data_IF_185784465937
#
_entry.id   IF_185784465937
#
_cell.length_a   1.000
_cell.length_b   1.000
_cell.length_c   1.000
_cell.angle_alpha   90.00
_cell.angle_beta   90.00
_cell.angle_gamma   90.00
#
_symmetry.space_group_name_H-M   'P 1'
#
loop_
_entity.id
_entity.type
_entity.pdbx_description
1 polymer ?
#
# COMPACT_ATOMS: atom_id res chain seq x y z
N UNK A 1 16.61 -0.66 -32.75
CA UNK A 1 15.10 -0.17 -32.17
C UNK A 1 15.18 0.17 -30.78
N UNK A 2 14.55 0.73 -30.45
CA UNK A 2 14.37 1.67 -28.34
C UNK A 2 13.37 0.75 -27.86
N UNK A 3 14.23 0.25 -26.58
CA UNK A 3 13.64 0.02 -26.08
C UNK A 3 12.53 0.40 -25.34
N UNK A 4 11.01 0.43 -25.46
CA UNK A 4 10.21 1.22 -24.51
C UNK A 4 9.63 -0.06 -23.61
N UNK A 5 8.73 0.51 -23.16
CA UNK A 5 7.69 0.03 -21.97
C UNK A 5 6.50 -0.55 -22.92
N UNK A 6 5.35 -1.35 -22.49
CA UNK A 6 4.09 -1.41 -22.84
C UNK A 6 3.07 -0.30 -22.58
N UNK A 7 3.50 0.36 -21.62
CA UNK A 7 2.93 1.44 -21.48
C UNK A 7 2.90 2.34 -22.41
N UNK A 8 4.11 3.08 -22.81
CA UNK A 8 4.63 3.76 -23.79
C UNK A 8 3.99 3.30 -25.14
N UNK A 9 4.05 2.05 -25.40
CA UNK A 9 3.91 1.81 -26.88
C UNK A 9 2.68 1.95 -27.09
N UNK A 10 1.34 1.62 -25.96
CA UNK A 10 0.16 2.12 -26.22
C UNK A 10 -0.44 3.52 -26.53
N UNK A 11 -0.01 4.60 -26.37
CA UNK A 11 -0.05 5.71 -26.66
C UNK A 11 0.39 5.84 -28.33
N UNK A 12 -0.65 7.21 -28.65
CA UNK A 12 -0.83 7.84 -29.88
C UNK A 12 0.81 8.18 -30.75
N UNK A 13 1.42 8.18 -29.82
CA UNK A 13 2.72 9.65 -30.10
C UNK A 13 3.53 8.09 -30.31
N UNK A 14 3.58 6.68 -30.30
CA UNK A 14 4.26 5.63 -30.38
C UNK A 14 3.79 5.51 -32.11
N UNK A 15 2.83 5.66 -32.53
CA UNK A 15 2.74 5.25 -33.54
C UNK A 15 3.79 5.37 -35.23
N UNK A 16 4.22 4.82 -35.88
CA UNK A 16 5.14 4.60 -36.79
C UNK A 16 6.53 4.67 -36.07
N UNK A 17 6.71 4.28 -35.05
CA UNK A 17 7.93 4.08 -34.54
C UNK A 17 7.74 2.43 -34.47
N UNK A 18 9.45 2.11 -34.52
CA UNK A 18 10.26 1.04 -35.03
C UNK A 18 11.06 0.70 -33.16
N UNK A 19 10.19 0.17 -32.59
CA UNK A 19 10.04 -0.04 -31.22
C UNK A 19 10.48 -1.74 -30.99
N UNK A 20 11.55 -1.98 -29.58
CA UNK A 20 11.86 -3.53 -29.12
C UNK A 20 10.58 -3.40 -27.72
N UNK A 21 9.43 -4.80 -27.85
CA UNK A 21 9.26 -4.46 -26.56
C UNK A 21 10.13 -5.92 -25.91
N UNK A 22 9.68 -5.85 -24.75
CA UNK A 22 10.26 -7.29 -23.71
C UNK A 22 9.22 -7.56 -22.74
N UNK A 23 8.48 -8.52 -22.49
CA UNK A 23 7.74 -8.67 -21.61
C UNK A 23 7.07 -10.60 -22.02
N UNK A 24 6.05 -10.84 -20.91
CA UNK A 24 5.41 -12.05 -21.03
C UNK A 24 4.05 -12.34 -21.84
N UNK A 25 3.81 -13.51 -22.25
CA UNK A 25 2.81 -13.66 -23.25
C UNK A 25 1.99 -13.90 -21.88
N UNK A 26 0.30 -13.25 -22.31
CA UNK A 26 -0.86 -13.39 -20.97
C UNK A 26 -1.78 -14.53 -22.06
N UNK A 27 -1.84 -13.77 -23.47
CA UNK A 27 -2.62 -14.90 -24.05
C UNK A 27 -1.94 -14.87 -25.69
N UNK A 28 -2.09 -16.12 -26.68
CA UNK A 28 -2.09 -16.03 -27.92
C UNK A 28 -3.11 -16.46 -28.29
N UNK A 29 -3.89 -15.76 -29.76
CA UNK A 29 -4.27 -16.26 -30.72
C UNK A 29 -4.17 -16.71 -32.03
N UNK A 30 -4.94 -17.93 -32.84
CA UNK A 30 -4.07 -17.61 -34.18
C UNK A 30 -5.52 -17.38 -35.08
N UNK A 31 -5.13 -16.72 -35.74
CA UNK A 31 -6.26 -16.05 -36.82
C UNK A 31 -5.66 -17.37 -38.37
N UNK A 32 -7.48 -17.22 -39.12
CA UNK A 32 -7.50 -17.58 -40.12
C UNK A 32 -6.54 -17.09 -41.53
N UNK A 33 -6.23 -15.91 -40.99
CA UNK A 33 -5.65 -14.81 -41.72
C UNK A 33 -4.54 -15.35 -41.69
N UNK A 34 -3.53 -15.98 -41.41
CA UNK A 34 -2.64 -16.27 -41.53
C UNK A 34 -1.61 -15.64 -40.79
N UNK A 35 -1.57 -15.62 -39.04
CA UNK A 35 -1.00 -14.71 -38.61
C UNK A 35 -1.71 -14.58 -37.03
N UNK A 36 -0.81 -14.47 -35.77
CA UNK A 36 -1.29 -15.00 -34.66
C UNK A 36 -1.00 -13.54 -34.11
N UNK A 37 -2.57 -13.47 -32.76
CA UNK A 37 -2.74 -12.60 -31.96
C UNK A 37 -1.86 -12.46 -30.83
N UNK A 38 -0.61 -11.91 -30.00
CA UNK A 38 -0.34 -11.94 -29.12
C UNK A 38 -0.32 -10.75 -28.61
N UNK A 39 -1.18 -11.31 -26.68
CA UNK A 39 -1.04 -10.31 -26.22
C UNK A 39 -0.03 -10.70 -24.86
N UNK A 40 0.76 -9.06 -25.05
CA UNK A 40 2.28 -8.97 -24.23
C UNK A 40 2.40 -7.69 -23.34
N UNK A 41 2.36 -7.92 -21.87
CA UNK A 41 2.48 -7.17 -21.01
C UNK A 41 3.83 -7.17 -20.03
N UNK A 42 4.43 -6.55 -19.65
CA UNK A 42 5.69 -6.25 -18.96
C UNK A 42 5.42 -5.72 -17.85
N UNK A 43 4.32 -5.23 -17.12
CA UNK A 43 3.83 -4.90 -15.54
C UNK A 43 4.17 -3.55 -15.84
N UNK A 44 4.25 -2.60 -16.58
CA UNK A 44 4.27 -1.22 -16.77
C UNK A 44 2.86 -0.47 -16.82
N UNK A 45 1.84 -0.97 -17.29
CA UNK A 45 0.18 -1.03 -16.65
C UNK A 45 -0.53 -2.21 -16.79
N UNK A 46 -1.61 -1.73 -16.91
CA UNK A 46 -2.64 -2.99 -16.23
C UNK A 46 -2.88 -3.38 -17.82
N UNK A 47 -3.08 -2.81 -18.99
CA UNK A 47 -3.48 -3.30 -19.98
C UNK A 47 -2.34 -3.71 -21.00
N UNK A 48 -2.44 -4.50 -21.75
CA UNK A 48 -1.65 -5.39 -22.66
C UNK A 48 -1.19 -4.27 -23.93
N UNK A 49 -0.34 -4.91 -24.65
CA UNK A 49 0.09 -4.59 -25.73
C UNK A 49 -0.37 -5.95 -27.08
N UNK A 50 -1.14 -5.66 -28.00
CA UNK A 50 -1.53 -6.26 -29.05
C UNK A 50 -0.43 -6.43 -29.80
N UNK A 51 0.47 -8.06 -30.48
CA UNK A 51 1.28 -7.42 -31.61
C UNK A 51 0.54 -8.33 -32.43
N UNK A 52 0.83 -8.21 -33.28
CA UNK A 52 0.61 -9.04 -34.41
C UNK A 52 1.94 -9.70 -35.17
N UNK A 53 1.86 -11.05 -35.27
CA UNK A 53 3.11 -12.00 -35.61
C UNK A 53 2.44 -12.74 -36.77
N UNK A 54 2.95 -12.32 -38.21
CA UNK A 54 2.86 -13.10 -39.59
C UNK A 54 3.52 -13.99 -39.58
N UNK A 55 2.57 -15.08 -40.52
CA UNK A 55 3.14 -16.41 -40.62
C UNK A 55 4.87 -16.50 -41.61
N UNK A 56 5.26 -15.33 -41.87
CA UNK A 56 6.21 -15.23 -42.82
C UNK A 56 7.46 -15.46 -42.05
N UNK A 57 7.20 -14.99 -40.79
CA UNK A 57 8.26 -14.87 -39.45
C UNK A 57 9.23 -16.30 -39.53
N UNK A 58 10.28 -16.24 -39.27
CA UNK A 58 10.95 -17.55 -39.45
C UNK A 58 10.80 -19.01 -38.75
N UNK A 59 10.45 -18.24 -37.16
CA UNK A 59 10.19 -18.83 -35.90
C UNK A 59 8.33 -19.59 -36.27
N UNK A 60 7.87 -18.59 -36.62
CA UNK A 60 6.50 -18.39 -36.62
C UNK A 60 5.81 -20.24 -36.37
N UNK A 61 5.68 -21.36 -36.96
CA UNK A 61 5.40 -22.60 -36.99
C UNK A 61 6.25 -23.21 -35.60
N UNK A 62 7.15 -23.27 -35.88
CA UNK A 62 8.59 -23.65 -35.22
C UNK A 62 7.83 -23.15 -33.22
N UNK A 63 7.73 -21.76 -33.14
CA UNK A 63 7.63 -20.92 -31.32
C UNK A 63 6.55 -20.25 -31.91
N UNK A 64 6.10 -19.45 -32.16
CA UNK A 64 4.92 -18.54 -32.07
C UNK A 64 4.11 -18.80 -32.02
N UNK A 65 4.05 -19.99 -32.59
CA UNK A 65 2.35 -20.94 -32.41
C UNK A 65 2.30 -21.63 -31.66
N UNK A 66 3.22 -21.93 -30.50
CA UNK A 66 3.37 -22.40 -29.90
C UNK A 66 4.00 -22.10 -27.93
N UNK A 67 3.45 -20.70 -28.23
CA UNK A 67 3.72 -19.36 -27.03
C UNK A 67 2.28 -19.31 -26.32
N UNK A 68 2.42 -20.05 -24.64
CA UNK A 68 1.57 -20.30 -23.78
C UNK A 68 1.42 -18.94 -23.35
N UNK A 69 0.50 -19.09 -22.09
CA UNK A 69 0.55 -17.70 -21.00
C UNK A 69 1.80 -18.16 -20.10
N UNK A 70 2.66 -17.08 -19.96
CA UNK A 70 3.81 -17.13 -19.01
C UNK A 70 5.12 -17.25 -19.77
N UNK A 71 4.98 -17.30 -21.15
CA UNK A 71 6.35 -17.41 -22.19
C UNK A 71 6.92 -15.52 -21.58
N UNK A 72 8.27 -15.68 -21.97
CA UNK A 72 9.01 -14.22 -21.96
C UNK A 72 9.43 -14.25 -23.54
N UNK A 73 9.06 -13.20 -23.95
CA UNK A 73 9.77 -12.91 -25.31
C UNK A 73 10.35 -11.39 -25.58
N UNK A 74 10.80 -11.51 -26.77
CA UNK A 74 11.64 -9.69 -27.12
C UNK A 74 10.62 -9.47 -28.78
N UNK A 75 10.11 -8.66 -28.56
CA UNK A 75 9.20 -8.02 -29.77
C UNK A 75 9.89 -6.89 -30.65
N UNK A 76 10.62 -7.27 -31.80
CA UNK A 76 11.08 -6.10 -32.85
C UNK A 76 9.90 -5.48 -33.96
N UNK A 77 9.71 -4.68 -34.10
CA UNK A 77 8.36 -4.43 -34.70
C UNK A 77 8.16 -3.11 -34.83
N UNK A 78 6.80 -2.60 -35.43
CA UNK A 78 6.80 -1.20 -35.87
C UNK A 78 5.21 -1.35 -35.02
N UNK A 79 5.08 0.19 -34.08
CA UNK A 79 4.14 0.15 -34.04
C UNK A 79 3.00 0.97 -35.09
N UNK A 80 1.29 0.79 -34.95
CA UNK A 80 0.64 0.80 -35.94
C UNK A 80 -0.51 1.55 -35.09
N UNK A 81 -0.93 2.21 -35.78
CA UNK A 81 -3.08 2.91 -35.44
C UNK A 81 -3.59 1.41 -35.79
N UNK A 82 -4.06 0.82 -34.48
CA UNK A 82 -5.03 -0.15 -34.35
C UNK A 82 -5.94 -0.77 -35.02
N UNK A 83 -6.47 -1.11 -36.33
CA UNK A 83 -7.43 -1.60 -36.70
C UNK A 83 -9.23 -2.01 -35.82
N UNK A 84 -8.55 -2.39 -34.48
CA UNK A 84 -10.13 -3.21 -33.49
C UNK A 84 -9.82 -1.83 -32.64
N UNK A 85 -11.49 -2.30 -32.03
CA UNK A 85 -11.67 -1.60 -31.04
C UNK A 85 -11.12 -2.20 -29.76
N UNK A 86 -11.07 -1.18 -28.87
CA UNK A 86 -10.34 -0.64 -27.07
C UNK A 86 -8.86 -0.81 -27.39
N UNK A 87 -8.42 -0.41 -28.36
CA UNK A 87 -7.10 0.11 -28.19
C UNK A 87 -6.34 0.73 -29.27
N UNK A 88 -5.65 2.02 -29.19
CA UNK A 88 -5.10 2.87 -29.97
C UNK A 88 -4.28 2.57 -31.48
N UNK A 89 -3.43 1.23 -30.47
CA UNK A 89 -2.03 1.07 -31.29
C UNK A 89 -1.99 -0.53 -31.59
N UNK A 90 -1.66 -1.01 -31.99
CA UNK A 90 -0.90 -2.22 -32.35
C UNK A 90 0.78 -2.23 -32.77
N UNK A 91 1.24 -3.48 -32.40
CA UNK A 91 3.00 -3.54 -32.90
C UNK A 91 2.41 -4.99 -33.93
N UNK A 92 3.09 -4.63 -35.25
CA UNK A 92 3.81 -5.47 -36.26
C UNK A 92 5.02 -5.73 -36.21
N UNK A 93 5.11 -7.11 -35.37
CA UNK A 93 6.24 -7.63 -35.64
C UNK A 93 6.64 -8.01 -36.41
N UNK A 94 8.47 -8.04 -37.06
CA UNK A 94 9.66 -7.89 -37.87
C UNK A 94 10.59 -8.88 -37.33
N UNK A 95 9.76 -9.43 -36.17
CA UNK A 95 11.08 -10.05 -35.08
C UNK A 95 10.72 -10.66 -33.98
N UNK A 96 10.42 -12.11 -33.38
CA UNK A 96 9.86 -12.56 -32.54
C UNK A 96 10.90 -13.89 -31.57
N UNK A 97 11.80 -12.79 -30.78
CA UNK A 97 12.93 -13.91 -30.25
C UNK A 97 11.91 -14.47 -28.56
N UNK A 98 11.94 -15.83 -28.55
CA UNK A 98 11.71 -16.41 -27.14
C UNK A 98 12.78 -16.85 -26.23
N UNK A 99 12.80 -16.47 -25.45
CA UNK A 99 13.38 -16.33 -24.02
C UNK A 99 13.44 -17.74 -23.04
N UNK A 100 12.35 -17.65 -22.84
CA UNK A 100 12.07 -18.64 -21.84
C UNK A 100 10.26 -19.17 -22.28
N UNK A 101 10.53 -20.47 -22.18
CA UNK A 101 8.90 -21.22 -22.32
C UNK A 101 8.21 -21.14 -20.56
N UNK A 102 6.73 -21.77 -20.78
CA UNK A 102 6.21 -21.31 -19.72
C UNK A 102 5.07 -22.99 -19.95
N UNK A 103 5.19 -24.13 -19.55
CA UNK A 103 4.10 -25.51 -19.74
C UNK A 103 2.77 -24.84 -19.14
N UNK A 104 1.81 -24.85 -20.15
CA UNK A 104 0.46 -24.37 -20.31
C UNK A 104 -0.32 -25.16 -19.00
N UNK A 105 -0.15 -26.22 -19.02
CA UNK A 105 -0.42 -27.72 -18.09
C UNK A 105 -0.21 -27.49 -16.32
N UNK A 106 1.28 -26.68 -16.40
CA UNK A 106 1.49 -26.59 -15.01
C UNK A 106 1.88 -25.41 -14.14
N UNK A 107 1.61 -24.37 -14.96
CA UNK A 107 2.19 -23.13 -14.99
C UNK A 107 0.85 -22.41 -13.57
N UNK A 108 1.45 -22.17 -12.75
CA UNK A 108 0.32 -21.59 -11.75
C UNK A 108 -0.62 -20.94 -12.36
N UNK A 109 -0.18 -19.22 -12.88
CA UNK A 109 -1.06 -18.66 -13.32
C UNK A 109 -1.48 -19.01 -14.41
N UNK A 110 -2.41 -19.77 -14.62
CA UNK A 110 -3.51 -20.23 -16.05
C UNK A 110 -4.00 -19.43 -16.15
N UNK A 111 -5.06 -18.62 -17.13
CA UNK A 111 -5.95 -17.95 -17.71
C UNK A 111 -7.23 -18.86 -17.06
N UNK A 112 -7.64 -18.31 -15.55
CA UNK A 112 -8.49 -19.04 -14.82
C UNK A 112 -8.60 -17.99 -13.50
N UNK A 113 -9.61 -18.15 -13.29
CA UNK A 113 -9.86 -17.07 -12.32
C UNK A 113 -9.22 -18.02 -10.81
N UNK A 114 -8.06 -17.12 -10.08
CA UNK A 114 -7.77 -17.97 -8.50
C UNK A 114 -7.94 -16.77 -7.85
N UNK A 115 -8.00 -17.53 -6.37
CA UNK A 115 -8.80 -16.73 -5.21
C UNK A 115 -8.01 -16.06 -4.99
N UNK A 116 -7.80 -15.22 -3.73
CA UNK A 116 -7.19 -13.80 -3.19
C UNK A 116 -5.95 -14.75 -2.29
N UNK A 117 -6.60 -15.95 -1.32
CA UNK A 117 -5.93 -16.95 -0.46
C UNK A 117 -4.83 -17.90 -1.54
N UNK A 118 -5.52 -18.26 -2.66
CA UNK A 118 -4.29 -19.08 -3.34
C UNK A 118 -3.11 -18.27 -4.16
N UNK A 119 -3.21 -16.79 -3.92
CA UNK A 119 -2.30 -15.82 -4.76
C UNK A 119 -1.82 -15.62 -3.45
N UNK A 120 -2.28 -15.67 -1.98
CA UNK A 120 -0.97 -15.35 -0.94
C UNK A 120 -0.14 -16.57 -0.54
N UNK A 121 -0.58 -18.10 -1.16
CA UNK A 121 0.49 -18.88 -1.37
C UNK A 121 1.12 -18.98 -2.15
N UNK A 122 1.18 -18.43 -3.71
CA UNK A 122 2.12 -17.71 -4.65
C UNK A 122 2.15 -16.40 -4.47
N UNK A 123 2.53 -16.21 -3.30
CA UNK A 123 3.26 -14.36 -3.20
C UNK A 123 4.40 -14.50 -4.38
N UNK A 124 5.14 -14.68 -4.62
CA UNK A 124 6.32 -15.09 -5.84
C UNK A 124 6.07 -14.55 -6.97
N UNK A 125 4.44 -15.19 -7.68
CA UNK A 125 4.07 -15.45 -8.67
C UNK A 125 2.82 -14.14 -8.78
N UNK A 126 2.14 -13.81 -7.62
CA UNK A 126 0.89 -13.58 -7.90
C UNK A 126 1.19 -11.82 -8.50
N UNK A 127 2.32 -11.08 -8.62
CA UNK A 127 2.38 -9.51 -8.66
C UNK A 127 2.42 -9.38 -10.48
N UNK A 128 2.19 -11.16 -10.95
CA UNK A 128 1.90 -10.99 -12.44
C UNK A 128 0.62 -11.49 -12.98
N UNK A 129 -0.47 -10.94 -11.87
CA UNK A 129 -2.06 -11.26 -11.97
C UNK A 129 -2.32 -9.48 -11.94
N UNK A 130 -3.75 -9.85 -12.85
CA UNK A 130 -3.89 -8.00 -12.86
C UNK A 130 -4.11 -7.45 -11.67
N UNK A 131 -4.99 -8.16 -10.37
CA UNK A 131 -5.11 -7.47 -9.12
C UNK A 131 -3.70 -7.35 -8.25
N UNK A 132 -3.34 -8.15 -8.40
CA UNK A 132 -1.78 -7.61 -7.61
C UNK A 132 -0.92 -6.85 -8.28
N UNK A 133 -0.68 -6.43 -9.82
CA UNK A 133 0.14 -6.05 -10.54
C UNK A 133 -0.36 -4.38 -10.07
N UNK A 134 -1.78 -4.29 -10.20
CA UNK A 134 -2.65 -3.08 -10.14
C UNK A 134 -1.89 -2.34 -8.41
N UNK A 135 -2.58 -3.32 -7.72
CA UNK A 135 -1.73 -3.17 -6.08
C UNK A 135 -0.38 -2.35 -6.18
N UNK A 136 0.63 -3.49 -6.52
CA UNK A 136 2.12 -2.53 -6.28
C UNK A 136 2.19 -1.35 -6.99
N UNK A 137 1.38 -0.95 -8.29
CA UNK A 137 1.87 0.35 -9.19
C UNK A 137 0.70 1.42 -8.17
N UNK A 138 -0.37 1.49 -7.65
CA UNK A 138 -1.06 1.88 -6.94
C UNK A 138 -0.17 2.52 -5.62
N UNK A 139 0.78 0.97 -5.11
CA UNK A 139 1.30 1.52 -3.72
C UNK A 139 2.56 2.15 -3.83
N UNK A 140 3.05 2.30 -5.40
CA UNK A 140 4.35 2.89 -5.58
C UNK A 140 3.79 4.51 -5.84
N UNK A 141 2.39 4.62 -6.27
CA UNK A 141 2.36 5.96 -6.58
C UNK A 141 1.89 6.76 -5.41
N UNK A 142 1.25 5.83 -4.31
CA UNK A 142 1.14 6.37 -3.09
C UNK A 142 2.29 6.52 -2.24
N UNK A 143 3.51 5.75 -2.54
CA UNK A 143 4.78 5.89 -1.55
C UNK A 143 5.42 7.15 -2.47
N UNK A 144 5.13 7.47 -3.92
CA UNK A 144 5.96 8.91 -4.66
C UNK A 144 4.66 10.25 -3.88
N UNK A 145 3.48 9.89 -3.81
CA UNK A 145 2.89 10.96 -3.54
C UNK A 145 3.23 11.71 -1.92
N UNK A 146 3.52 10.27 -0.96
CA UNK A 146 3.84 10.59 0.06
C UNK A 146 5.32 11.46 0.39
N UNK A 147 6.25 11.29 -0.44
CA UNK A 147 7.38 12.01 -0.74
C UNK A 147 7.52 12.99 -1.07
N UNK A 148 6.70 13.31 -2.11
CA UNK A 148 6.57 14.55 -2.42
C UNK A 148 5.47 15.55 -1.74
N UNK A 149 4.61 15.06 -0.85
CA UNK A 149 4.30 15.94 -0.06
C UNK A 149 4.93 16.18 0.98
N UNK A 150 5.52 15.46 1.64
CA UNK A 150 6.03 15.79 2.55
C UNK A 150 7.41 16.76 2.41
N UNK A 151 8.22 16.88 1.25
CA UNK A 151 9.15 17.60 0.67
C UNK A 151 8.70 18.85 0.57
N UNK A 152 7.72 19.07 -0.38
CA UNK A 152 6.99 20.60 -0.58
C UNK A 152 6.43 21.03 0.92
N UNK A 153 6.21 20.34 1.79
CA UNK A 153 5.75 21.10 3.14
C UNK A 153 6.83 21.53 3.10
N UNK A 154 8.09 21.12 3.30
CA UNK A 154 9.28 21.54 3.63
C UNK A 154 9.81 20.29 4.94
N UNK A 155 9.21 19.21 5.02
CA UNK A 155 9.48 18.43 6.13
C UNK A 155 10.80 17.41 5.56
N UNK A 156 12.01 17.11 6.31
CA UNK A 156 13.02 16.17 6.02
C UNK A 156 12.91 14.62 6.24
N UNK A 157 13.30 14.16 5.30
CA UNK A 157 13.22 12.79 5.34
C UNK A 157 14.24 12.07 6.50
N UNK A 158 14.10 10.92 7.68
CA UNK A 158 15.09 10.85 8.41
C UNK A 158 15.25 9.04 8.75
N UNK A 159 16.10 9.10 8.58
CA UNK A 159 15.80 7.40 9.12
C UNK A 159 16.18 6.88 10.59
N UNK A 160 15.01 6.52 11.03
CA UNK A 160 14.97 6.12 12.98
C UNK A 160 15.32 4.57 12.86
N UNK A 161 16.16 4.38 13.83
CA UNK A 161 16.70 2.92 14.17
C UNK A 161 15.41 1.94 13.79
N UNK A 162 15.65 0.82 13.44
CA UNK A 162 15.04 -0.23 13.54
C UNK A 162 14.89 -1.28 14.90
N UNK A 163 16.21 -1.59 15.39
CA UNK A 163 16.84 -2.51 16.46
C UNK A 163 16.85 -1.06 17.30
N UNK A 164 15.88 -1.58 18.39
CA UNK A 164 15.81 -0.35 20.06
C UNK A 164 16.08 -0.95 20.90
N UNK A 165 16.28 -0.53 21.88
CA UNK A 165 16.34 -1.08 23.33
C UNK A 165 14.81 -0.30 24.08
N UNK A 166 14.24 0.43 23.14
CA UNK A 166 12.62 1.26 23.86
C UNK A 166 11.67 0.32 23.42
N UNK A 167 11.15 0.50 24.47
CA UNK A 167 9.46 0.01 23.89
C UNK A 167 8.88 1.57 24.12
N UNK A 168 8.14 1.87 22.18
CA UNK A 168 7.75 3.48 21.88
C UNK A 168 5.90 3.17 22.79
N UNK A 169 5.55 1.88 22.61
CA UNK A 169 4.30 2.03 22.66
C UNK A 169 4.17 1.77 24.12
N UNK A 170 4.74 1.00 25.06
CA UNK A 170 4.41 0.54 26.30
C UNK A 170 4.00 -0.69 26.82
N UNK A 171 3.39 -1.13 25.03
CA UNK A 171 2.50 -2.55 24.60
C UNK A 171 3.53 -3.65 25.20
N UNK A 172 4.63 -4.12 25.44
CA UNK A 172 5.49 -5.08 25.70
C UNK A 172 5.51 -6.11 24.53
N UNK A 173 4.84 -6.35 23.33
CA UNK A 173 5.34 -6.94 22.54
C UNK A 173 5.64 -6.88 21.08
N UNK A 174 6.92 -6.89 21.57
CA UNK A 174 8.31 -6.58 20.40
C UNK A 174 8.93 -8.08 20.11
N UNK A 175 9.30 -8.12 18.60
CA UNK A 175 10.24 -9.10 18.03
C UNK A 175 11.94 -8.97 19.17
N UNK A 176 11.88 -9.64 19.32
CA UNK A 176 13.71 -9.75 20.43
C UNK A 176 14.70 -10.13 18.81
N UNK A 177 15.71 -9.37 18.93
CA UNK A 177 16.76 -9.21 18.46
C UNK A 177 18.02 -9.80 18.87
N UNK A 178 18.62 -10.89 18.47
CA UNK A 178 19.55 -11.49 19.62
C UNK A 178 20.63 -12.52 18.94
N UNK A 179 22.10 -12.16 19.06
CA UNK A 179 22.61 -12.92 18.67
C UNK A 179 23.50 -14.35 19.23
N UNK A 180 22.76 -14.32 20.56
CA UNK A 180 22.70 -15.57 20.94
C UNK A 180 22.47 -16.67 21.15
N UNK A 181 22.71 -17.81 21.26
CA UNK A 181 22.47 -19.59 20.79
C UNK A 181 21.22 -19.47 22.15
N UNK A 182 20.27 -20.10 20.95
CA UNK A 182 18.64 -20.07 21.46
C UNK A 182 18.82 -21.16 22.74
N UNK A 183 19.34 -22.41 22.09
CA UNK A 183 19.60 -23.61 23.28
C UNK A 183 20.21 -23.17 24.13
N UNK A 184 21.59 -22.23 24.23
CA UNK A 184 22.52 -22.52 25.07
C UNK A 184 23.15 -21.45 25.85
N UNK A 185 21.96 -20.02 25.43
CA UNK A 185 22.44 -18.60 26.09
C UNK A 185 23.29 -18.67 27.31
N UNK A 186 24.07 -17.79 27.63
CA UNK A 186 25.37 -17.32 28.45
C UNK A 186 24.06 -17.04 29.38
N UNK A 187 24.81 -17.44 30.81
CA UNK A 187 23.81 -17.19 31.89
C UNK A 187 24.71 -16.39 33.05
N UNK A 188 24.03 -15.55 33.86
CA UNK A 188 24.39 -15.33 35.07
C UNK A 188 23.16 -14.90 36.05
N UNK A 189 23.76 -15.47 37.32
CA UNK A 189 22.90 -15.73 38.36
C UNK A 189 21.52 -16.31 37.88
N UNK A 190 21.58 -17.74 36.81
CA UNK A 190 20.25 -18.29 36.06
C UNK A 190 19.66 -17.60 35.04
N UNK A 191 19.85 -16.68 34.91
CA UNK A 191 19.25 -15.53 33.82
C UNK A 191 19.92 -15.42 32.29
N UNK A 192 19.28 -15.36 31.46
CA UNK A 192 20.12 -15.04 30.26
C UNK A 192 21.18 -13.74 30.53
N UNK A 193 22.15 -13.36 30.73
CA UNK A 193 23.39 -12.87 30.72
C UNK A 193 23.37 -11.73 29.31
N UNK A 194 22.41 -11.08 28.74
CA UNK A 194 22.21 -10.20 27.92
C UNK A 194 23.42 -9.01 27.74
N UNK A 195 24.43 -8.96 28.54
CA UNK A 195 25.83 -8.23 28.52
C UNK A 195 26.94 -9.14 27.31
N UNK A 196 26.72 -10.25 27.09
CA UNK A 196 27.46 -10.87 26.34
C UNK A 196 26.47 -11.29 24.65
N UNK A 197 25.43 -10.59 24.79
CA UNK A 197 24.58 -10.45 23.34
C UNK A 197 25.26 -9.41 22.75
N UNK A 198 25.03 -8.97 21.45
CA UNK A 198 25.37 -8.42 20.25
C UNK A 198 25.66 -7.06 20.84
N UNK A 199 24.71 -6.34 21.72
CA UNK A 199 24.02 -5.22 21.74
C UNK A 199 24.88 -4.60 23.02
N UNK A 200 25.41 -5.77 23.91
CA UNK A 200 25.04 -5.74 25.64
C UNK A 200 24.29 -5.05 26.62
N UNK A 201 22.95 -5.41 25.75
CA UNK A 201 21.59 -5.42 26.75
C UNK A 201 20.58 -5.86 25.25
N UNK A 202 19.39 -6.57 25.94
CA UNK A 202 18.35 -6.59 25.14
C UNK A 202 17.93 -5.37 24.26
N UNK A 203 17.77 -6.38 22.83
CA UNK A 203 17.43 -5.34 21.64
C UNK A 203 16.15 -5.98 21.33
N UNK A 204 15.27 -5.02 20.64
CA UNK A 204 14.20 -5.37 19.53
C UNK A 204 13.86 -4.78 18.32
N UNK A 205 12.76 -5.17 17.74
CA UNK A 205 12.35 -4.67 16.68
C UNK A 205 11.69 -3.73 16.53
N UNK A 206 11.77 -2.39 16.65
CA UNK A 206 10.73 -1.21 16.54
C UNK A 206 9.55 -1.47 16.50
N UNK A 207 8.36 -0.75 17.42
CA UNK A 207 7.04 -0.44 17.23
C UNK A 207 6.41 0.60 15.85
N UNK A 208 7.58 1.94 16.40
CA UNK A 208 7.78 3.09 15.98
C UNK A 208 9.08 3.89 16.18
N UNK A 209 9.22 4.69 15.15
CA UNK A 209 10.44 5.66 15.12
C UNK A 209 10.24 6.81 15.50
N UNK A 210 9.05 7.60 16.33
CA UNK A 210 8.39 8.78 16.98
C UNK A 210 9.41 9.18 17.90
N UNK A 211 9.92 8.57 18.63
CA UNK A 211 10.47 8.99 20.05
C UNK A 211 11.86 9.47 19.23
N UNK A 212 12.61 8.63 18.13
CA UNK A 212 13.94 9.19 17.43
C UNK A 212 13.13 10.27 16.33
N UNK A 213 12.38 10.17 15.80
CA UNK A 213 11.64 11.58 15.39
C UNK A 213 11.44 13.12 15.91
N UNK A 214 11.23 13.23 17.22
CA UNK A 214 10.90 14.04 18.22
C UNK A 214 12.36 14.60 18.19
N UNK A 215 13.26 13.87 18.79
CA UNK A 215 14.60 14.61 18.44
C UNK A 215 15.64 15.20 17.58
N UNK A 216 14.86 14.75 16.22
CA UNK A 216 15.01 15.57 14.88
C UNK A 216 14.25 16.41 15.00
N UNK A 217 12.93 16.65 14.88
CA UNK A 217 12.34 18.02 14.80
C UNK A 217 12.42 19.22 15.81
N UNK A 218 13.25 18.62 16.83
CA UNK A 218 14.07 19.67 17.86
C UNK A 218 14.95 20.52 17.51
N UNK A 219 15.59 19.29 16.25
CA UNK A 219 16.80 19.96 15.53
C UNK A 219 16.74 20.60 14.36
N UNK A 220 15.66 19.99 13.39
CA UNK A 220 15.51 20.11 11.99
C UNK A 220 13.89 20.80 11.91
N UNK A 221 13.38 21.42 12.84
CA UNK A 221 11.83 21.54 12.43
C UNK A 221 11.08 20.65 12.39
N UNK A 222 10.94 20.38 10.85
CA UNK A 222 9.78 19.33 10.55
C UNK A 222 10.42 17.89 9.74
N UNK A 223 10.21 17.00 10.13
CA UNK A 223 10.85 15.59 9.89
C UNK A 223 9.50 14.68 9.55
N UNK A 224 10.05 13.29 9.00
CA UNK A 224 9.19 12.44 8.59
C UNK A 224 10.16 11.41 8.82
N UNK A 225 9.55 9.95 9.30
CA UNK A 225 10.30 8.69 8.78
C UNK A 225 9.38 8.07 7.85
N UNK A 226 9.63 7.07 7.37
CA UNK A 226 9.09 6.16 5.91
C UNK A 226 9.96 4.91 6.19
N UNK A 227 9.30 4.28 7.11
CA UNK A 227 10.21 2.99 7.90
C UNK A 227 9.08 1.21 7.92
N UNK A 228 9.96 0.29 8.29
CA UNK A 228 9.10 -1.08 8.60
C UNK A 228 8.68 -0.98 10.50
N UNK A 229 7.78 -0.96 10.65
CA UNK A 229 7.53 -1.12 11.85
C UNK A 229 7.13 -2.87 12.43
N UNK A 230 6.80 -2.99 13.54
CA UNK A 230 6.96 -4.60 13.70
C UNK A 230 6.28 -4.54 15.20
N UNK A 231 5.27 -5.80 15.26
CA UNK A 231 4.29 -5.83 15.97
C UNK A 231 4.49 -7.46 16.58
N UNK A 232 4.78 -7.60 17.42
CA UNK A 232 4.82 -8.99 18.25
C UNK A 232 3.21 -9.91 18.65
N UNK A 233 2.27 -8.88 18.41
CA UNK A 233 0.72 -9.53 19.14
C UNK A 233 0.14 -10.81 18.10
N UNK A 234 -0.18 -11.62 18.50
CA UNK A 234 -0.65 -13.05 18.23
C UNK A 234 -2.22 -12.67 17.75
N UNK A 235 -2.40 -11.82 17.34
CA UNK A 235 -3.40 -11.22 16.52
C UNK A 235 -3.31 -11.70 14.64
N UNK A 236 -4.62 -13.03 14.15
CA UNK A 236 -5.02 -13.16 13.00
C UNK A 236 -5.66 -12.72 12.45
N UNK A 237 -5.96 -11.64 12.00
CA UNK A 237 -7.17 -11.14 11.52
C UNK A 237 -6.72 -10.26 10.21
N UNK A 238 -8.07 -10.34 9.66
CA UNK A 238 -7.41 -9.88 7.95
C UNK A 238 -7.26 -8.58 7.67
N UNK A 239 -6.72 -7.41 8.88
CA UNK A 239 -6.27 -6.25 8.89
C UNK A 239 -4.93 -6.06 9.53
N UNK A 240 -4.57 -6.87 10.58
CA UNK A 240 -3.40 -6.95 11.44
C UNK A 240 -2.13 -7.56 10.27
N UNK A 241 -0.99 -7.49 10.96
CA UNK A 241 0.56 -7.93 10.28
C UNK A 241 1.63 -7.27 11.61
N UNK A 242 2.70 -8.42 11.06
CA UNK A 242 3.38 -8.17 12.25
C UNK A 242 4.58 -7.25 11.71
N UNK A 243 4.59 -7.85 10.60
CA UNK A 243 5.56 -6.53 9.79
C UNK A 243 5.04 -5.77 8.89
N UNK A 244 4.84 -4.21 8.96
CA UNK A 244 4.22 -3.48 8.25
C UNK A 244 5.43 -1.66 8.03
N UNK A 245 4.28 -0.85 7.07
CA UNK A 245 5.36 0.27 7.25
C UNK A 245 4.38 1.49 7.37
N UNK A 246 5.15 2.00 8.53
CA UNK A 246 4.71 3.41 8.85
C UNK A 246 4.67 4.72 8.74
N UNK A 247 4.45 6.04 8.16
CA UNK A 247 5.28 7.05 8.05
C UNK A 247 4.40 7.84 8.74
N UNK A 248 6.13 8.52 9.43
CA UNK A 248 5.61 9.22 11.10
C UNK A 248 6.51 10.39 10.66
N UNK A 249 5.56 11.82 10.58
CA UNK A 249 5.62 13.10 9.89
C UNK A 249 5.79 13.64 12.00
N UNK A 250 6.79 14.40 12.67
CA UNK A 250 6.93 15.22 13.58
C UNK A 250 7.26 16.57 13.44
N UNK A 251 6.89 17.55 13.86
CA UNK A 251 6.58 18.84 13.55
C UNK A 251 7.01 19.81 15.09
N UNK A 252 8.16 20.74 15.24
CA UNK A 252 8.26 21.64 16.11
C UNK A 252 7.42 22.83 15.82
N UNK A 253 6.71 22.96 17.31
CA UNK A 253 6.03 24.32 17.29
C UNK A 253 4.55 23.93 16.43
N UNK A 254 3.98 23.05 16.23
CA UNK A 254 2.90 22.35 15.99
C UNK A 254 1.82 21.88 17.41
N UNK A 255 1.16 22.65 17.11
CA UNK A 255 -0.34 21.81 18.10
C UNK A 255 -1.03 21.10 17.41
N UNK A 256 -2.02 20.50 18.42
CA UNK A 256 -2.84 19.58 18.07
C UNK A 256 -3.79 19.70 16.68
N UNK A 257 -4.28 21.26 16.34
CA UNK A 257 -4.88 21.37 15.56
C UNK A 257 -4.37 21.70 14.28
N UNK A 258 -2.65 22.02 13.78
CA UNK A 258 -1.77 22.10 13.08
C UNK A 258 -1.54 20.84 12.82
N UNK A 259 -1.58 19.72 13.61
CA UNK A 259 -1.12 17.97 13.36
C UNK A 259 -2.66 17.39 12.65
N UNK A 260 -3.82 18.16 12.92
CA UNK A 260 -5.46 17.51 12.64
C UNK A 260 -5.56 17.84 10.86
N UNK A 261 -4.87 18.95 10.91
CA UNK A 261 -5.03 20.05 9.29
C UNK A 261 -3.81 19.14 8.59
N UNK A 262 -2.51 18.72 9.01
CA UNK A 262 -1.63 18.08 8.14
C UNK A 262 -2.28 16.82 7.73
N UNK A 263 -2.82 16.58 8.50
CA UNK A 263 -3.62 14.97 8.42
C UNK A 263 -4.15 15.02 7.53
N UNK A 264 -5.27 15.90 7.30
CA UNK A 264 -6.27 16.20 6.34
C UNK A 264 -5.61 16.48 5.23
N UNK A 265 -4.78 17.36 5.02
CA UNK A 265 -3.76 17.81 3.45
C UNK A 265 -3.62 16.67 3.46
N UNK A 266 -2.80 15.88 3.89
CA UNK A 266 -1.69 14.68 4.04
C UNK A 266 -2.40 13.72 2.72
N UNK A 267 -3.54 13.33 3.85
CA UNK A 267 -4.79 12.44 2.56
C UNK A 267 -5.15 12.94 1.74
N UNK A 268 -5.44 13.82 1.77
CA UNK A 268 -6.21 14.64 0.54
C UNK A 268 -5.47 14.71 -0.65
N UNK A 269 -4.08 14.59 -0.76
CA UNK A 269 -2.87 15.16 -1.45
C UNK A 269 -2.55 13.46 -2.00
N UNK A 270 -2.79 12.75 -1.19
CA UNK A 270 -2.31 10.99 -1.71
C UNK A 270 -3.47 10.34 -2.31
N UNK A 271 -4.84 10.44 -1.58
CA UNK A 271 -5.89 10.56 -2.54
C UNK A 271 -6.44 10.87 -3.75
N UNK A 272 -5.89 12.07 -4.05
CA UNK A 272 -5.72 12.95 -5.57
C UNK A 272 -4.79 12.48 -6.12
N UNK A 273 -3.58 11.98 -5.96
CA UNK A 273 -2.83 11.75 -6.72
C UNK A 273 -2.43 10.79 -7.38
N UNK A 274 -3.52 9.77 -6.43
CA UNK A 274 -4.10 7.84 -7.11
C UNK A 274 -5.11 8.34 -7.86
N UNK A 275 -5.82 9.05 -7.63
CA UNK A 275 -6.94 9.19 -8.50
C UNK A 275 -6.87 9.86 -10.13
N UNK A 276 -5.78 10.78 -10.14
CA UNK A 276 -4.88 11.03 -11.45
C UNK A 276 -4.52 10.18 -11.86
N UNK A 277 -3.45 9.45 -11.37
CA UNK A 277 -2.19 8.88 -11.94
C UNK A 277 -2.63 7.39 -11.82
N UNK A 278 -3.35 6.70 -11.27
CA UNK A 278 -3.42 5.35 -11.67
C UNK A 278 -5.16 5.18 -11.57
N UNK A 279 -5.66 6.01 -12.91
CA UNK A 279 -7.16 5.74 -13.38
C UNK A 279 -7.24 4.33 -13.61
N UNK A 280 -6.14 3.72 -14.84
CA UNK A 280 -6.59 2.19 -15.29
C UNK A 280 -6.74 1.30 -14.02
N UNK A 281 -5.94 1.34 -13.13
CA UNK A 281 -5.52 0.58 -11.95
C UNK A 281 -7.05 0.79 -11.13
N UNK A 282 -7.25 2.09 -10.68
CA UNK A 282 -7.95 2.11 -10.08
C UNK A 282 -9.85 2.08 -10.44
N UNK A 283 -9.98 1.91 -12.03
CA UNK A 283 -11.50 1.59 -12.99
C UNK A 283 -10.90 0.09 -12.67
N UNK A 284 -9.65 -0.63 -12.25
CA UNK A 284 -10.01 -2.03 -12.29
C UNK A 284 -10.34 -2.94 -10.92
N UNK A 285 -9.66 -1.94 -9.73
CA UNK A 285 -10.73 -2.14 -8.76
C UNK A 285 -11.99 -1.65 -8.60
N UNK A 286 -12.91 -0.79 -9.26
CA UNK A 286 -13.85 -0.49 -9.22
C UNK A 286 -14.75 -1.43 -10.16
N UNK A 287 -14.44 -2.30 -11.28
CA UNK A 287 -14.78 -3.42 -11.96
C UNK A 287 -14.68 -4.88 -11.45
N UNK A 288 -14.27 -5.11 -10.66
CA UNK A 288 -13.52 -6.43 -10.38
C UNK A 288 -13.41 -6.62 -8.85
N UNK A 289 -13.74 -5.34 -8.06
CA UNK A 289 -12.82 -5.63 -6.78
C UNK A 289 -14.45 -4.93 -5.31
N UNK A 290 -14.11 -3.84 -5.59
CA UNK A 290 -14.83 -2.64 -5.13
C UNK A 290 -15.88 -1.88 -6.33
N UNK A 291 -16.63 -1.67 -6.34
CA UNK A 291 -17.42 -0.90 -6.93
C UNK A 291 -17.68 0.33 -6.53
N UNK A 292 -17.22 0.84 -5.27
CA UNK A 292 -17.27 2.33 -4.73
C UNK A 292 -16.15 2.72 -4.46
N UNK A 293 -14.57 2.08 -4.98
CA UNK A 293 -13.58 2.07 -4.78
C UNK A 293 -13.27 3.69 -5.30
N UNK A 294 -13.54 4.12 -6.29
CA UNK A 294 -13.20 5.37 -6.73
C UNK A 294 -14.47 6.64 -6.24
N UNK A 295 -15.28 6.40 -6.23
CA UNK A 295 -16.73 6.93 -5.59
C UNK A 295 -16.19 7.71 -4.10
N UNK A 296 -16.06 6.51 -2.28
CA UNK A 296 -15.63 6.59 -1.61
C UNK A 296 -14.25 7.98 -1.92
N UNK A 297 -13.27 7.57 -2.63
CA UNK A 297 -11.77 8.84 -2.56
C UNK A 297 -12.38 10.11 -2.97
N UNK A 298 -13.71 9.87 -4.35
CA UNK A 298 -14.14 11.35 -4.40
C UNK A 298 -14.29 11.87 -3.32
N UNK A 299 -15.95 11.43 -2.56
CA UNK A 299 -16.18 11.53 -1.59
C UNK A 299 -15.48 12.31 -0.07
N UNK A 300 -14.23 11.03 -0.30
CA UNK A 300 -13.33 11.49 0.54
C UNK A 300 -12.94 13.34 0.49
N UNK A 301 -12.48 13.52 -0.80
CA UNK A 301 -12.01 14.77 -1.43
C UNK A 301 -12.55 15.89 -1.30
N UNK A 302 -13.93 15.38 -1.27
CA UNK A 302 -14.58 16.73 -1.62
C UNK A 302 -15.12 17.28 -0.17
N UNK A 303 -15.13 16.34 0.79
CA UNK A 303 -15.53 16.21 2.33
C UNK A 303 -14.44 17.39 2.68
N UNK A 304 -15.35 18.19 3.78
CA UNK A 304 -14.28 18.94 5.17
C UNK A 304 -14.35 17.64 6.01
N UNK A 305 -13.11 17.44 6.91
CA UNK A 305 -13.01 16.60 7.88
C UNK A 305 -13.51 17.34 9.19
N UNK A 306 -14.72 16.04 9.71
CA UNK A 306 -15.28 17.03 11.40
C UNK A 306 -14.69 16.31 11.81
N UNK A 307 -14.44 17.31 13.30
CA UNK A 307 -13.35 17.22 14.40
C UNK A 307 -14.87 16.93 15.58
N UNK A 308 -14.22 15.68 15.92
CA UNK A 308 -15.46 15.85 17.00
C UNK A 308 -14.60 15.36 18.39
N UNK A 309 -14.81 15.71 19.42
CA UNK A 309 -14.56 15.55 20.31
C UNK A 309 -14.47 13.48 20.91
N UNK A 310 -13.74 12.80 21.78
CA UNK A 310 -13.80 12.10 21.94
C UNK A 310 -15.24 11.60 22.74
N UNK A 311 -15.39 12.54 23.72
CA UNK A 311 -16.67 12.79 24.51
C UNK A 311 -17.95 12.63 23.67
N UNK A 312 -17.82 13.78 22.88
CA UNK A 312 -19.37 13.64 21.75
C UNK A 312 -19.27 12.33 21.10
N UNK A 313 -18.39 11.78 20.56
CA UNK A 313 -18.41 10.61 20.13
C UNK A 313 -19.02 9.62 20.75
N UNK A 314 -18.83 9.49 22.23
CA UNK A 314 -19.37 8.37 22.90
C UNK A 314 -20.68 9.08 23.29
N UNK A 315 -20.90 10.28 23.61
CA UNK A 315 -22.67 10.32 23.28
C UNK A 315 -23.76 10.25 22.23
N UNK A 316 -22.94 10.40 21.07
CA UNK A 316 -23.62 9.87 19.69
C UNK A 316 -23.80 8.42 20.05
N UNK A 317 -22.68 7.88 20.12
CA UNK A 317 -22.89 6.02 20.16
C UNK A 317 -24.02 6.15 21.55
N UNK A 318 -23.76 6.09 22.79
CA UNK A 318 -24.72 5.76 23.24
C UNK A 318 -26.26 5.96 23.28
N UNK A 319 -26.40 7.10 22.07
CA UNK A 319 -27.55 8.10 21.92
C UNK A 319 -28.05 7.20 20.55
N UNK A 320 -27.22 6.26 20.10
CA UNK A 320 -27.92 6.03 19.06
C UNK A 320 -28.65 4.72 18.71
N UNK A 321 -29.13 4.24 19.69
CA UNK A 321 -30.15 3.24 20.28
C UNK A 321 -29.52 1.83 19.36
N UNK A 322 -28.59 2.15 18.45
CA UNK A 322 -27.97 0.78 18.25
C UNK A 322 -27.41 -0.21 18.96
N UNK A 323 -27.73 -1.46 19.11
CA UNK A 323 -27.15 -2.30 19.46
C UNK A 323 -25.59 -2.56 18.81
N UNK A 324 -24.14 -3.10 19.87
CA UNK A 324 -23.14 -2.89 19.40
C UNK A 324 -22.62 -4.27 20.55
N UNK A 325 -21.41 -5.04 19.62
CA UNK A 325 -20.78 -5.99 20.03
C UNK A 325 -20.18 -5.61 21.15
N UNK A 326 -19.47 -4.60 21.36
CA UNK A 326 -18.61 -4.02 22.35
C UNK A 326 -19.12 -2.82 22.73
N UNK A 327 -18.45 -2.87 24.36
CA UNK A 327 -19.16 -1.66 25.35
C UNK A 327 -18.76 -0.56 24.50
N UNK A 328 -19.74 0.48 24.76
CA UNK A 328 -19.91 2.22 24.89
C UNK A 328 -19.86 2.47 26.18
N UNK A 329 -18.71 3.34 26.28
CA UNK A 329 -18.45 3.84 27.84
C UNK A 329 -17.16 4.80 28.10
N UNK A 330 -17.44 5.88 28.24
CA UNK A 330 -16.21 6.99 28.12
C UNK A 330 -15.15 6.52 29.27
N UNK A 331 -14.49 6.44 28.17
CA UNK A 331 -12.84 5.51 29.23
C UNK A 331 -12.93 4.38 28.43
N UNK A 332 -13.60 4.07 27.63
CA UNK A 332 -12.99 2.18 26.81
C UNK A 332 -12.86 3.00 25.27
N UNK A 333 -12.00 2.21 24.33
CA UNK A 333 -11.36 2.40 23.31
C UNK A 333 -12.62 2.69 22.30
N UNK A 334 -12.69 3.13 21.10
CA UNK A 334 -13.25 2.59 19.67
C UNK A 334 -13.05 2.07 19.39
N UNK A 335 -14.66 0.96 18.88
CA UNK A 335 -13.49 -0.20 17.91
C UNK A 335 -14.27 -0.12 16.54
N UNK A 336 -13.50 -0.60 15.55
CA UNK A 336 -13.66 -1.08 14.23
C UNK A 336 -15.55 -0.65 13.66
N UNK A 337 -16.46 -1.25 14.49
CA UNK A 337 -18.10 -1.32 14.30
C UNK A 337 -18.25 0.27 15.01
N UNK A 338 -17.59 0.73 15.59
CA UNK A 338 -18.17 2.14 16.72
C UNK A 338 -17.58 3.34 15.65
N UNK A 339 -16.32 3.36 15.39
CA UNK A 339 -15.82 4.27 14.12
C UNK A 339 -16.24 3.89 12.72
N UNK A 340 -17.18 3.10 12.11
CA UNK A 340 -17.89 2.70 11.06
C UNK A 340 -19.47 3.38 11.25
N UNK A 341 -19.94 3.28 12.67
CA UNK A 341 -20.81 3.97 12.72
C UNK A 341 -20.87 5.07 12.67
N UNK A 342 -19.92 5.96 13.49
CA UNK A 342 -19.76 7.39 13.30
C UNK A 342 -19.58 7.78 12.34
N UNK A 343 -18.66 7.56 10.89
CA UNK A 343 -17.98 7.60 9.82
C UNK A 343 -19.65 7.53 8.58
N UNK A 344 -19.79 6.14 8.52
CA UNK A 344 -20.45 6.36 7.74
C UNK A 344 -22.36 6.01 8.04
N UNK A 345 -22.73 6.21 8.76
CA UNK A 345 -24.12 6.52 9.61
C UNK A 345 -24.59 7.53 10.27
N UNK A 346 -23.78 8.37 11.25
CA UNK A 346 -23.48 9.41 12.02
C UNK A 346 -23.87 10.48 10.87
N UNK A 347 -22.48 10.58 10.82
CA UNK A 347 -21.38 12.26 10.20
C UNK A 347 -21.69 11.53 8.46
N UNK A 348 -21.45 10.56 7.94
CA UNK A 348 -21.31 10.22 6.49
C UNK A 348 -20.53 11.03 6.02
N UNK A 349 -19.32 11.43 6.78
CA UNK A 349 -18.17 12.19 6.60
C UNK A 349 -16.26 11.59 7.29
N UNK A 350 -15.36 11.75 6.39
CA UNK A 350 -14.22 11.74 7.50
C UNK A 350 -14.82 12.64 8.30
N UNK A 351 -14.08 11.70 9.66
CA UNK A 351 -13.95 12.66 11.11
C UNK A 351 -12.86 12.61 11.89
N UNK A 352 -11.96 13.42 12.41
CA UNK A 352 -10.76 13.89 13.02
C UNK A 352 -11.24 13.51 14.80
N UNK A 353 -11.62 12.64 15.37
CA UNK A 353 -11.57 12.05 17.16
C UNK A 353 -10.36 12.35 17.60
N UNK A 354 -11.01 13.54 18.70
CA UNK A 354 -9.87 14.56 19.04
C UNK A 354 -9.96 14.58 20.89
N UNK A 355 -9.03 14.17 21.73
CA UNK A 355 -8.99 14.64 23.59
C UNK A 355 -10.11 13.53 23.81
N UNK A 356 -8.48 12.46 23.81
CA UNK A 356 -9.15 10.88 24.45
C UNK A 356 -8.63 10.38 25.70
N UNK A 357 -9.18 9.72 26.50
CA UNK A 357 -8.81 9.50 27.86
C UNK A 357 -7.38 9.41 28.40
N UNK A 358 -6.32 10.02 28.99
CA UNK A 358 -5.31 9.66 29.48
C UNK A 358 -4.98 8.17 29.54
N UNK A 359 -6.24 7.01 30.20
CA UNK A 359 -6.00 6.33 30.84
C UNK A 359 -5.85 5.24 29.69
N UNK A 360 -6.12 5.24 27.94
CA UNK A 360 -6.56 4.34 27.07
C UNK A 360 -5.49 5.24 26.00
N UNK A 361 -4.62 6.25 26.31
CA UNK A 361 -3.26 6.22 25.54
C UNK A 361 -2.01 6.13 26.09
N UNK A 362 -0.71 6.00 25.15
CA UNK A 362 0.63 6.20 25.53
C UNK A 362 0.64 7.04 26.47
N UNK A 363 2.03 6.96 27.33
CA UNK A 363 2.52 8.71 27.91
C UNK A 363 3.17 9.45 27.83
N UNK A 364 3.37 9.46 26.24
CA UNK A 364 3.81 11.06 25.41
C UNK A 364 3.08 11.06 25.30
N UNK A 365 1.69 11.12 25.43
CA UNK A 365 0.46 11.95 24.67
C UNK A 365 0.31 13.24 26.07
N UNK A 366 -0.08 14.38 25.24
CA UNK A 366 0.56 16.01 25.98
C UNK A 366 -0.96 15.87 26.87
N UNK A 367 -0.97 16.30 28.14
CA UNK A 367 -2.11 16.45 28.85
C UNK A 367 -3.16 18.07 28.82
N UNK A 368 -4.22 17.28 28.92
CA UNK A 368 -5.29 18.93 28.32
C UNK A 368 -5.48 19.25 29.94
N UNK A 369 -5.58 20.40 29.98
CA UNK A 369 -6.41 21.11 31.17
C UNK A 369 -7.08 20.74 31.82
N UNK A 370 -7.64 20.21 31.13
CA UNK A 370 -9.00 19.38 32.63
C UNK A 370 -8.63 17.74 33.43
N UNK A 371 -7.32 17.70 33.34
CA UNK A 371 -6.51 16.26 33.84
C UNK A 371 -6.95 14.46 33.25
N UNK A 372 -8.16 14.75 32.64
CA UNK A 372 -9.06 14.00 32.77
C UNK A 372 -8.24 13.01 30.69
N UNK A 373 -8.11 14.60 29.89
CA UNK A 373 -7.83 13.47 28.48
C UNK A 373 -6.50 14.34 28.10
N UNK A 374 -5.73 13.58 27.23
CA UNK A 374 -4.87 14.03 26.29
C UNK A 374 -5.05 14.39 24.72
N UNK A 375 -4.09 15.38 24.26
CA UNK A 375 -4.29 15.92 23.21
C UNK A 375 -4.01 15.16 21.69
N UNK A 376 -4.39 13.87 22.33
CA UNK A 376 -4.63 12.38 20.81
C UNK A 376 -5.59 13.20 19.98
N UNK A 377 -5.08 12.44 18.69
CA UNK A 377 -6.07 12.51 17.60
C UNK A 377 -6.02 11.13 16.78
N UNK A 378 -7.31 10.72 15.96
CA UNK A 378 -7.34 9.78 15.34
C UNK A 378 -8.28 9.86 14.13
N UNK A 379 -8.14 10.01 12.83
CA UNK A 379 -8.57 9.96 11.61
C UNK A 379 -9.21 8.71 11.42
N UNK A 380 -10.76 9.18 11.25
CA UNK A 380 -11.54 8.20 10.75
C UNK A 380 -12.46 7.98 9.57
N UNK A 381 -12.06 7.11 8.48
CA UNK A 381 -12.50 7.65 7.13
C UNK A 381 -13.48 6.32 7.12
N UNK A 382 -14.72 6.76 6.24
CA UNK A 382 -15.66 5.16 5.52
C UNK A 382 -14.86 4.10 5.48
N UNK A 383 -15.48 2.81 5.52
CA UNK A 383 -15.37 1.72 5.03
C UNK A 383 -14.20 1.16 6.18
N UNK A 384 -12.98 1.95 6.09
CA UNK A 384 -11.80 1.43 6.71
C UNK A 384 -12.31 1.52 8.62
N UNK A 385 -11.99 2.81 8.65
CA UNK A 385 -12.16 2.95 10.26
C UNK A 385 -10.48 3.88 10.70
N UNK A 386 -9.95 3.96 11.73
CA UNK A 386 -8.77 4.59 11.53
C UNK A 386 -7.93 4.55 10.65
N UNK A 387 -7.40 5.33 10.24
CA UNK A 387 -5.80 5.58 9.17
C UNK A 387 -4.86 6.44 9.40
N UNK A 388 -5.28 7.01 10.49
CA UNK A 388 -3.71 8.24 11.01
C UNK A 388 -4.04 8.07 12.92
N UNK A 389 -3.52 7.63 13.52
CA UNK A 389 -3.11 8.12 15.14
C UNK A 389 -2.29 9.10 15.05
N UNK A 390 -2.37 10.10 16.51
CA UNK A 390 -1.73 10.97 16.39
C UNK A 390 -1.50 12.06 17.65
N UNK A 391 -0.74 12.43 18.16
CA UNK A 391 -0.80 13.81 19.22
C UNK A 391 0.12 14.54 19.47
N UNK A 392 -0.34 15.80 20.19
CA UNK A 392 0.71 17.05 20.52
C UNK A 392 1.68 16.19 21.72
N UNK A 393 2.49 16.29 21.29
CA UNK A 393 3.88 15.82 22.98
C UNK A 393 3.65 16.98 23.59
#
# INVERSE_FOLDING_TARGET
MEKISVRAAREAEAIGRQICLQGWIRTRRDSKGGFSFLELNDGSSLGNKKVIADADLPNYEAEIKHLTAGCSVTVRGEVRESGGKGQATEVHAGEVILHGTADAETYPLQKKRHSFEKLREWAHLRPRTNALGAVARVRNCICRSIHNFFQEEGFLYVHTPIITASDCEGAGEMFRVSTLDPANPPKKDGQIDYSQDFFHRPAYLTVSGQLEAETYACALGKVYTFGPTFRAENSNTSRHLSEFWMIEPEAAFFDLNDNMRLAERFLKRVFGDVLEDCQEDMRFFMDRVDENAIDRLREILESDFLHVSYTEAIDHLERSGRKFDFPIAWGKDLQAEHERYLTEEKFRAPIIVYDYPKTIKPFYMKLNDDDATVRAMDVLVPGVGEIIGGSQR
#
